data_IF_707452298528
#
_entry.id   IF_707452298528
#
_cell.length_a   1.000
_cell.length_b   1.000
_cell.length_c   1.000
_cell.angle_alpha   90.00
_cell.angle_beta   90.00
_cell.angle_gamma   90.00
#
_symmetry.space_group_name_H-M   'P 1'
#
loop_
_entity.id
_entity.type
_entity.pdbx_description
1 polymer ?
#
# COMPACT_ATOMS: atom_id res chain seq x y z
N UNK A 1 -12.92 -9.71 5.79
CA UNK A 1 -12.04 -9.96 6.03
C UNK A 1 -10.84 -8.88 6.78
N UNK A 2 -11.39 -8.41 7.95
CA UNK A 2 -10.29 -7.00 9.03
C UNK A 2 -9.94 -7.74 10.02
N UNK A 3 -9.36 -8.66 9.92
CA UNK A 3 -8.94 -9.17 11.82
C UNK A 3 -7.40 -8.80 11.90
N UNK A 4 -5.99 -8.72 10.80
CA UNK A 4 -5.33 -8.37 11.06
C UNK A 4 -4.70 -6.98 11.49
N UNK A 5 -5.25 -6.33 10.79
CA UNK A 5 -5.72 -4.53 11.53
C UNK A 5 -5.89 -4.48 12.64
N UNK A 6 -6.98 -4.98 13.07
CA UNK A 6 -7.41 -4.86 14.81
C UNK A 6 -6.57 -5.78 15.47
N UNK A 7 -6.02 -6.81 15.34
CA UNK A 7 -4.79 -7.43 15.83
C UNK A 7 -3.86 -6.94 16.25
N UNK A 8 -3.18 -6.15 15.15
CA UNK A 8 -2.07 -5.24 15.12
C UNK A 8 -2.24 -3.44 15.49
N UNK A 9 -3.24 -3.06 15.76
CA UNK A 9 -3.72 -2.10 16.16
C UNK A 9 -3.01 -1.44 17.53
N UNK A 10 -3.29 -2.92 19.07
CA UNK A 10 -2.68 -2.39 20.08
C UNK A 10 -1.03 -2.23 19.61
N UNK A 11 -0.50 -3.07 19.37
CA UNK A 11 1.11 -3.17 18.69
C UNK A 11 1.60 -1.71 18.51
N UNK A 12 0.74 -1.02 17.40
CA UNK A 12 0.90 0.09 16.50
C UNK A 12 0.62 1.33 17.26
N UNK A 13 -0.26 1.71 18.31
CA UNK A 13 -0.60 2.56 19.54
C UNK A 13 0.66 2.65 20.76
N UNK A 14 1.10 1.61 20.81
CA UNK A 14 2.39 1.32 22.01
C UNK A 14 3.48 1.83 20.82
N UNK A 15 3.88 1.80 19.43
CA UNK A 15 5.03 2.31 19.02
C UNK A 15 5.11 3.84 18.67
N UNK A 16 3.66 4.21 18.29
CA UNK A 16 3.07 5.39 18.13
C UNK A 16 3.40 6.59 18.81
N UNK A 17 3.06 5.56 20.51
CA UNK A 17 3.81 6.43 22.04
C UNK A 17 5.17 7.24 21.44
N UNK A 18 6.30 6.25 20.93
CA UNK A 18 7.71 6.57 21.13
C UNK A 18 8.21 7.46 19.72
N UNK A 19 7.48 6.73 18.62
CA UNK A 19 7.98 7.12 17.04
C UNK A 19 7.00 6.85 16.43
N UNK A 20 7.05 7.60 15.10
CA UNK A 20 6.50 7.71 13.64
C UNK A 20 6.31 6.21 13.39
N UNK A 21 4.77 5.57 13.34
CA UNK A 21 5.22 4.02 12.62
C UNK A 21 4.83 4.18 11.23
N UNK A 22 5.39 2.78 10.54
CA UNK A 22 5.55 2.84 9.29
C UNK A 22 4.57 1.32 8.80
N UNK A 23 3.38 1.20 8.69
CA UNK A 23 2.56 -0.36 8.57
C UNK A 23 2.81 -0.50 6.93
N UNK A 24 3.86 -1.48 6.76
CA UNK A 24 3.76 -1.93 5.42
C UNK A 24 2.58 -2.97 5.11
N UNK A 25 2.06 -2.79 4.02
CA UNK A 25 0.69 -3.09 3.30
C UNK A 25 -0.60 -3.26 3.90
N UNK A 26 -1.23 -2.25 3.90
CA UNK A 26 -2.43 -2.56 4.24
C UNK A 26 -3.48 -3.35 3.07
N UNK A 27 -4.03 -4.26 3.23
CA UNK A 27 -4.09 -5.77 2.21
C UNK A 27 -5.64 -4.99 2.14
N UNK A 28 -6.88 -4.27 2.98
CA UNK A 28 -8.33 -4.57 2.74
C UNK A 28 -8.70 -2.94 2.69
N UNK A 29 -10.15 -2.57 2.14
CA UNK A 29 -10.83 -1.75 2.72
C UNK A 29 -11.18 -1.75 4.17
N UNK A 30 -11.49 -2.97 4.57
CA UNK A 30 -11.92 -2.47 6.18
C UNK A 30 -10.85 -2.55 6.75
N UNK A 31 -9.29 -3.06 6.58
CA UNK A 31 -8.47 -2.64 7.36
C UNK A 31 -8.06 -1.39 7.14
N UNK A 32 -8.69 -0.54 6.29
CA UNK A 32 -8.67 1.30 6.52
C UNK A 32 -9.49 1.84 6.90
N UNK A 33 -10.79 1.03 7.28
CA UNK A 33 -11.89 1.78 8.15
C UNK A 33 -11.40 1.43 9.64
N UNK A 34 -10.99 -0.13 9.80
CA UNK A 34 -10.76 0.30 11.32
C UNK A 34 -9.24 1.16 11.41
N UNK A 35 -8.19 1.10 10.85
CA UNK A 35 -7.09 1.99 11.20
C UNK A 35 -7.78 3.09 10.97
N UNK A 36 -8.36 3.99 9.93
CA UNK A 36 -9.17 5.49 10.03
C UNK A 36 -10.25 5.54 11.01
N UNK A 37 -11.04 4.92 11.54
CA UNK A 37 -11.62 4.84 12.87
C UNK A 37 -10.67 5.04 13.98
N UNK A 38 -9.55 4.20 14.28
CA UNK A 38 -8.71 4.43 15.39
C UNK A 38 -7.76 4.98 15.43
N UNK A 39 -7.14 5.84 14.30
CA UNK A 39 -6.18 7.13 14.59
C UNK A 39 -6.55 8.47 14.11
N UNK A 40 -7.79 8.15 13.28
CA UNK A 40 -8.46 9.61 12.41
C UNK A 40 -7.41 10.36 11.49
N UNK A 41 -7.38 11.25 11.44
CA UNK A 41 -6.48 12.38 10.39
C UNK A 41 -4.78 12.26 10.58
N UNK A 42 -4.17 11.41 11.49
CA UNK A 42 -3.03 11.13 11.65
C UNK A 42 -2.65 10.06 10.62
N UNK A 43 -3.65 9.01 10.36
CA UNK A 43 -3.66 7.87 9.91
C UNK A 43 -3.56 8.50 8.47
N UNK A 44 -2.22 8.10 7.52
CA UNK A 44 -1.72 8.58 6.68
C UNK A 44 -1.87 7.37 5.71
N UNK A 45 -2.31 7.45 4.25
CA UNK A 45 -2.07 6.51 3.59
C UNK A 45 -1.15 6.67 2.16
N UNK A 46 -0.32 6.37 1.76
CA UNK A 46 0.72 6.11 0.29
C UNK A 46 0.42 5.06 -0.09
N UNK A 47 -0.19 5.19 -1.63
CA UNK A 47 -0.26 4.36 -2.54
C UNK A 47 1.17 4.25 -3.15
N UNK A 48 2.06 3.19 -3.79
CA UNK A 48 2.20 2.33 -4.53
C UNK A 48 1.90 2.49 -6.03
N UNK A 49 1.92 3.12 -6.87
CA UNK A 49 0.86 2.94 -8.18
C UNK A 49 2.20 2.52 -9.00
N UNK A 50 1.80 1.14 -10.35
CA UNK A 50 2.42 1.48 -11.31
C UNK A 50 1.34 0.63 -12.48
N UNK A 51 1.38 0.73 -13.95
CA UNK A 51 0.73 1.03 -14.58
C UNK A 51 0.69 -0.77 -14.84
N UNK A 52 -0.11 -1.84 -14.99
CA UNK A 52 -0.72 -3.17 -15.48
C UNK A 52 0.33 -3.02 -16.75
N UNK A 53 0.90 -2.68 -17.26
CA UNK A 53 1.75 -3.32 -18.44
C UNK A 53 3.54 -3.20 -17.37
N UNK A 54 4.01 -1.84 -16.83
CA UNK A 54 5.22 -2.22 -16.29
C UNK A 54 4.88 -2.99 -14.77
N UNK A 55 3.87 -3.57 -14.49
CA UNK A 55 3.78 -4.14 -13.17
C UNK A 55 3.95 -5.65 -14.09
N UNK A 56 3.47 -5.93 -15.27
CA UNK A 56 3.36 -7.04 -16.13
C UNK A 56 4.85 -7.24 -16.47
N UNK A 57 5.56 -6.84 -17.08
CA UNK A 57 6.30 -6.61 -17.35
C UNK A 57 8.18 -7.01 -16.18
N UNK A 58 7.82 -6.53 -15.05
CA UNK A 58 8.56 -6.56 -13.96
C UNK A 58 7.83 -8.12 -13.44
N UNK A 59 6.86 -8.40 -13.08
CA UNK A 59 6.40 -9.61 -12.47
C UNK A 59 6.84 -10.68 -13.34
N UNK A 60 6.83 -10.84 -14.86
CA UNK A 60 7.01 -11.57 -15.76
C UNK A 60 8.91 -11.87 -15.41
N UNK A 61 9.46 -10.73 -15.46
CA UNK A 61 10.91 -10.90 -14.90
C UNK A 61 11.73 -11.22 -13.77
N UNK A 62 10.62 -11.34 -12.66
CA UNK A 62 11.19 -11.68 -11.73
C UNK A 62 11.99 -12.81 -11.14
N UNK A 63 13.49 -13.09 -10.79
CA UNK A 63 13.87 -14.11 -10.47
C UNK A 63 13.48 -15.20 -9.46
N UNK A 64 12.55 -14.85 -8.62
CA UNK A 64 11.56 -15.56 -7.82
C UNK A 64 10.56 -15.69 -8.14
N UNK A 65 9.51 -16.68 -8.64
CA UNK A 65 8.02 -16.73 -8.89
C UNK A 65 7.33 -16.03 -9.94
N UNK A 66 8.15 -15.64 -10.67
CA UNK A 66 7.30 -15.15 -12.02
C UNK A 66 6.38 -15.29 -11.96
N UNK A 67 5.25 -14.34 -12.95
CA UNK A 67 3.81 -14.73 -13.71
C UNK A 67 3.95 -14.88 -14.72
N UNK A 68 2.90 -15.53 -15.44
CA UNK A 68 2.02 -15.25 -16.69
C UNK A 68 1.48 -13.80 -16.65
N UNK A 69 0.98 -13.13 -17.59
CA UNK A 69 0.34 -12.11 -17.50
C UNK A 69 -1.57 -12.83 -17.46
N UNK A 70 -1.89 -14.14 -17.96
CA UNK A 70 -2.90 -14.48 -17.46
C UNK A 70 -3.36 -14.45 -15.54
N UNK A 71 -2.15 -14.98 -15.10
CA UNK A 71 -1.77 -15.09 -13.68
C UNK A 71 -2.02 -13.54 -13.02
N UNK A 72 -1.59 -12.95 -13.46
CA UNK A 72 -1.38 -11.51 -12.98
C UNK A 72 -2.86 -10.91 -13.26
N UNK A 73 -3.28 -10.93 -14.41
CA UNK A 73 -4.90 -10.03 -14.38
C UNK A 73 -5.67 -11.16 -13.66
N UNK A 74 -5.88 -12.26 -13.60
CA UNK A 74 -6.40 -13.07 -12.24
C UNK A 74 -6.13 -12.61 -10.61
N UNK A 75 -4.66 -12.49 -10.29
CA UNK A 75 -3.87 -11.97 -9.28
C UNK A 75 -4.91 -9.93 -9.05
N UNK A 76 -4.80 -9.36 -10.12
CA UNK A 76 -5.13 -8.08 -9.78
C UNK A 76 -6.80 -8.25 -9.75
N UNK A 77 -7.97 -8.60 -10.33
CA UNK A 77 -8.94 -8.67 -9.91
C UNK A 77 -9.11 -9.72 -8.55
N UNK A 78 -8.53 -10.81 -8.46
CA UNK A 78 -8.84 -11.15 -6.70
C UNK A 78 -8.34 -10.14 -5.66
N UNK A 79 -7.58 -9.68 -6.21
CA UNK A 79 -6.93 -8.15 -5.12
C UNK A 79 -7.85 -7.09 -4.96
N UNK A 80 -8.81 -6.63 -6.34
CA UNK A 80 -9.92 -5.41 -6.46
C UNK A 80 -10.76 -5.97 -5.92
N UNK A 81 -11.45 -7.43 -6.07
CA UNK A 81 -12.54 -7.72 -5.42
C UNK A 81 -13.18 -8.74 -4.53
N UNK A 82 -11.68 -9.49 -4.40
CA UNK A 82 -12.17 -10.06 -3.21
C UNK A 82 -11.44 -9.79 -1.82
N UNK A 83 -10.07 -8.87 -2.11
CA UNK A 83 -9.32 -8.17 -1.01
C UNK A 83 -10.06 -6.37 -0.93
N UNK A 84 -10.81 -6.22 -2.04
CA UNK A 84 -11.15 -4.91 -1.83
C UNK A 84 -10.09 -3.42 -1.91
N UNK A 85 -8.86 -3.86 -2.08
CA UNK A 85 -7.83 -3.19 -2.53
C UNK A 85 -7.75 -2.04 -3.13
N UNK A 86 -9.22 -1.81 -3.94
CA UNK A 86 -9.08 -0.49 -4.52
C UNK A 86 -9.63 1.15 -3.83
N UNK A 87 -10.62 0.07 -2.68
CA UNK A 87 -10.93 0.99 -1.75
C UNK A 87 -9.58 1.99 -1.51
N UNK A 88 -8.47 1.42 -0.38
CA UNK A 88 -8.11 2.15 0.34
C UNK A 88 -6.81 3.21 -0.67
N UNK A 89 -6.36 2.57 -1.90
CA UNK A 89 -6.02 2.89 -2.69
C UNK A 89 -6.27 4.09 -3.42
N UNK A 90 -7.70 4.41 -3.86
CA UNK A 90 -8.69 5.39 -4.46
C UNK A 90 -8.72 6.65 -3.05
N UNK A 91 -8.35 6.05 -2.13
CA UNK A 91 -8.83 7.12 -0.67
C UNK A 91 -7.06 7.38 0.14
N UNK A 92 -6.05 6.98 -1.01
CA UNK A 92 -4.64 7.75 -0.27
C UNK A 92 -4.10 8.90 -0.14
N UNK A 93 -3.52 9.62 1.04
CA UNK A 93 -3.32 11.22 0.87
C UNK A 93 -2.42 11.61 -0.02
N UNK A 94 -1.59 10.12 -0.01
CA UNK A 94 -0.20 10.12 -1.25
C UNK A 94 0.10 9.42 -2.13
N UNK A 95 0.43 9.62 -3.44
CA UNK A 95 0.64 8.51 -4.40
C UNK A 95 1.68 8.80 -4.88
N UNK A 96 2.58 7.90 -5.07
CA UNK A 96 3.80 7.42 -5.92
C UNK A 96 3.69 6.98 -7.15
N UNK A 97 4.18 7.55 -8.36
CA UNK A 97 4.54 6.62 -9.70
C UNK A 97 5.34 6.42 -10.00
N UNK A 98 5.45 4.77 -9.43
CA UNK A 98 6.64 4.16 -9.58
C UNK A 98 6.83 3.47 -10.73
N UNK A 99 7.15 4.48 -11.98
CA UNK A 99 7.59 3.93 -13.60
C UNK A 99 9.16 4.39 -13.87
N UNK A 100 9.17 5.12 -12.91
CA UNK A 100 10.80 5.96 -13.52
C UNK A 100 11.80 5.25 -12.95
N UNK A 101 13.00 5.58 -12.41
CA UNK A 101 14.24 5.01 -11.88
C UNK A 101 13.74 4.98 -10.47
N UNK A 102 14.91 4.13 -9.45
CA UNK A 102 14.92 4.81 -8.18
C UNK A 102 15.14 5.64 -7.73
N UNK A 103 15.99 6.33 -8.57
CA UNK A 103 16.21 7.76 -7.86
C UNK A 103 15.16 8.50 -7.73
N UNK A 104 14.39 8.22 -9.16
CA UNK A 104 13.06 9.25 -8.47
C UNK A 104 12.27 8.68 -7.65
N UNK A 105 12.14 7.39 -7.56
CA UNK A 105 10.82 6.86 -6.69
C UNK A 105 11.89 7.70 -5.31
N UNK A 106 12.78 7.28 -4.68
CA UNK A 106 13.74 8.28 -3.27
C UNK A 106 13.50 9.39 -3.74
N UNK A 107 13.47 10.51 -4.45
CA UNK A 107 12.61 12.03 -4.37
C UNK A 107 11.16 12.21 -4.18
N UNK A 108 10.58 11.34 -4.98
CA UNK A 108 9.30 11.05 -4.07
C UNK A 108 8.64 10.97 -3.26
N UNK A 109 9.49 10.00 -2.40
CA UNK A 109 9.53 9.30 -1.01
C UNK A 109 9.48 10.92 -0.23
N UNK A 110 10.88 11.03 -0.32
CA UNK A 110 11.54 12.45 -0.09
C UNK A 110 10.40 13.70 0.32
N UNK A 111 9.88 13.46 -0.61
CA UNK A 111 9.10 15.03 -0.76
C UNK A 111 7.96 14.23 0.17
N UNK A 112 7.22 13.91 -0.06
CA UNK A 112 5.90 12.92 1.15
C UNK A 112 6.43 13.34 2.23
N UNK A 113 7.98 12.61 2.89
CA UNK A 113 8.10 12.86 4.15
C UNK A 113 7.99 14.17 4.50
N UNK A 114 8.68 15.13 3.59
CA UNK A 114 8.58 16.46 3.72
C UNK A 114 7.26 17.34 4.52
N UNK A 115 5.67 16.58 3.59
CA UNK A 115 4.53 17.18 3.91
C UNK A 115 3.90 16.70 5.27
N UNK A 116 4.50 15.45 5.74
CA UNK A 116 3.92 14.50 7.06
C UNK A 116 5.00 14.76 7.88
N UNK A 117 5.95 15.31 8.02
CA UNK A 117 6.69 15.53 9.50
C UNK A 117 6.51 17.08 9.71
#
# INVERSE_FOLDING_TARGET
MGSYAILSIPKIKELYEESSVIVESLYSWEEYLEMKKEFGDVFKVLATFSSPEIRTERLKNRPHRPLTKEEMISRDYAQIENLHQAGPIARADFMIVNEGTIESLHEQIDEIIKKTS
#
